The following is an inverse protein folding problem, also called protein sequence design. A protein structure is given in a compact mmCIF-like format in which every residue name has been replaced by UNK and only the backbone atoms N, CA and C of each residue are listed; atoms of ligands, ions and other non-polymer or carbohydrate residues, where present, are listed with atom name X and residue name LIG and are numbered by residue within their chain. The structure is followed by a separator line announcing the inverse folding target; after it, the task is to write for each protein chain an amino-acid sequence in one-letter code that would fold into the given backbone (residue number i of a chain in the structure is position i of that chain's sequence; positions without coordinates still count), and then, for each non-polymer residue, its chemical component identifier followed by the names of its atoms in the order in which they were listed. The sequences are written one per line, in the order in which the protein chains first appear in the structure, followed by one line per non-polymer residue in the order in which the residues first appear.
data_IF_925376238034
#
_entry.id   IF_925376238034
#
_cell.length_a   1.000
_cell.length_b   1.000
_cell.length_c   1.000
_cell.angle_alpha   90.00
_cell.angle_beta   90.00
_cell.angle_gamma   90.00
#
_symmetry.space_group_name_H-M   'P 1'
#
loop_
_entity.id
_entity.type
_entity.pdbx_description
1 polymer ?
#
# COMPACT_ATOMS: atom_id res chain seq x y z
N UNK A 1 -4.13 -5.00 -29.16
CA UNK A 1 -4.04 -3.65 -27.87
C UNK A 1 -3.69 -4.64 -26.42
N UNK A 2 -2.29 -5.10 -25.99
CA UNK A 2 -2.51 -5.84 -24.49
C UNK A 2 -1.72 -4.72 -23.47
N UNK A 3 -3.29 -3.95 -23.31
CA UNK A 3 -3.11 -2.58 -22.45
C UNK A 3 -3.26 -3.71 -21.07
N UNK A 4 -2.19 -3.64 -20.06
CA UNK A 4 -2.21 -3.76 -18.58
C UNK A 4 -3.60 -3.48 -17.98
N UNK A 5 -3.81 -4.63 -17.31
CA UNK A 5 -5.37 -5.01 -17.18
C UNK A 5 -5.27 -4.08 -15.87
N UNK A 6 -6.79 -3.41 -15.58
CA UNK A 6 -7.31 -2.96 -14.13
C UNK A 6 -6.69 -3.95 -13.00
N UNK A 7 -6.49 -5.21 -13.46
CA UNK A 7 -5.71 -6.84 -12.00
C UNK A 7 -4.65 -6.39 -12.23
N UNK A 8 -3.73 -5.93 -13.27
CA UNK A 8 -2.25 -5.33 -13.21
C UNK A 8 -2.13 -4.19 -12.39
N UNK A 9 -2.66 -3.32 -12.74
CA UNK A 9 -2.62 -2.10 -11.84
C UNK A 9 -3.18 -2.16 -10.18
N UNK A 10 -4.13 -3.27 -10.01
CA UNK A 10 -4.23 -3.59 -8.53
C UNK A 10 -2.80 -4.17 -7.67
N UNK A 11 -2.26 -5.48 -8.62
CA UNK A 11 -1.34 -6.07 -8.54
C UNK A 11 -0.15 -5.18 -7.95
N UNK A 12 0.20 -4.22 -9.26
CA UNK A 12 1.51 -3.13 -9.23
C UNK A 12 1.05 -2.01 -7.60
N UNK A 13 -0.61 -2.07 -7.55
CA UNK A 13 -0.22 -0.96 -6.51
C UNK A 13 -0.07 -1.63 -4.91
N UNK A 14 -0.41 -3.03 -4.97
CA UNK A 14 -0.58 -3.96 -3.96
C UNK A 14 1.62 -4.11 -3.49
N UNK A 15 2.42 -4.17 -4.89
CA UNK A 15 3.14 -4.44 -4.23
C UNK A 15 3.83 -2.94 -4.16
N UNK A 16 3.29 -1.74 -4.35
CA UNK A 16 3.93 -0.87 -4.15
C UNK A 16 3.54 -0.36 -2.49
N UNK A 17 2.84 -0.80 -2.09
CA UNK A 17 2.41 -0.88 -0.36
C UNK A 17 3.10 -1.70 0.71
N UNK A 18 3.72 -2.91 -0.27
CA UNK A 18 4.29 -3.80 0.12
C UNK A 18 5.79 -3.38 0.22
N UNK A 19 5.90 -2.78 -0.81
CA UNK A 19 7.60 -2.02 -0.71
C UNK A 19 7.23 -0.80 0.34
N UNK A 20 6.85 -0.09 0.26
CA UNK A 20 6.54 0.93 0.89
C UNK A 20 6.75 0.56 2.67
N UNK A 21 5.91 -0.66 3.25
CA UNK A 21 6.14 -1.23 4.12
C UNK A 21 7.33 -1.48 4.58
N UNK A 22 7.61 -1.93 3.65
CA UNK A 22 9.67 -3.03 3.67
C UNK A 22 10.75 -1.32 3.96
N UNK A 23 10.42 -0.85 3.37
CA UNK A 23 11.33 -0.08 3.06
C UNK A 23 11.00 0.73 4.79
N UNK A 24 9.86 1.04 5.14
CA UNK A 24 9.59 1.94 6.94
C UNK A 24 10.32 0.81 7.75
N UNK A 25 10.39 -0.76 7.98
CA UNK A 25 10.71 -1.29 8.73
C UNK A 25 11.86 -1.38 8.63
N UNK A 26 13.01 -1.44 7.06
CA UNK A 26 14.19 -1.29 7.40
C UNK A 26 14.63 -0.05 7.64
N UNK A 27 14.17 0.96 7.39
CA UNK A 27 14.82 2.14 8.25
C UNK A 27 14.87 2.03 9.78
N UNK A 28 13.73 1.70 10.27
CA UNK A 28 13.47 1.29 11.30
C UNK A 28 14.77 0.60 12.09
N UNK A 29 15.04 -0.53 11.37
CA UNK A 29 15.80 -1.33 11.51
C UNK A 29 17.22 -0.66 12.02
N UNK A 30 17.37 -0.30 10.56
CA UNK A 30 18.89 0.41 10.73
C UNK A 30 19.11 1.52 11.92
N UNK A 31 17.95 2.55 11.90
CA UNK A 31 18.34 3.36 13.19
C UNK A 31 18.35 2.69 14.47
N UNK A 32 17.97 1.40 14.95
CA UNK A 32 17.99 1.02 16.19
C UNK A 32 19.14 0.32 15.66
N UNK A 33 19.90 -0.09 14.83
CA UNK A 33 21.33 -0.78 15.46
C UNK A 33 22.32 0.14 14.75
N UNK A 34 22.18 1.36 13.96
CA UNK A 34 23.40 1.94 13.90
C UNK A 34 23.56 3.59 14.27
N UNK A 35 22.25 3.93 14.98
CA UNK A 35 22.05 5.26 15.07
C UNK A 35 22.46 6.31 14.12
N UNK A 36 22.44 5.75 12.92
CA UNK A 36 23.25 6.69 11.80
C UNK A 36 22.18 7.41 11.02
N UNK A 37 21.18 7.06 10.64
CA UNK A 37 20.08 7.49 10.05
C UNK A 37 19.25 8.56 10.59
N UNK A 38 19.12 9.56 10.18
CA UNK A 38 18.28 11.28 10.88
C UNK A 38 17.15 10.30 11.45
N UNK A 39 16.78 10.91 12.61
CA UNK A 39 15.03 10.22 13.10
C UNK A 39 13.93 10.92 12.27
N UNK A 40 14.29 11.79 11.43
CA UNK A 40 13.03 12.59 10.40
C UNK A 40 12.80 11.82 9.28
N UNK A 41 13.86 10.75 8.84
CA UNK A 41 13.66 10.17 7.38
C UNK A 41 13.30 8.62 7.45
N UNK A 42 13.43 8.22 8.82
CA UNK A 42 12.47 7.47 9.29
C UNK A 42 11.37 7.78 9.39
N UNK A 43 10.96 8.43 10.10
CA UNK A 43 9.31 9.02 10.15
C UNK A 43 9.28 9.36 8.86
N UNK A 44 9.62 9.72 7.93
CA UNK A 44 8.94 10.10 6.77
C UNK A 44 8.74 8.65 6.32
N UNK A 45 9.52 7.31 5.99
CA UNK A 45 9.33 6.48 5.64
C UNK A 45 8.23 5.80 6.33
N UNK A 46 8.13 5.42 7.31
CA UNK A 46 6.68 5.33 8.14
C UNK A 46 5.59 5.93 8.00
N UNK A 47 5.54 7.47 7.55
CA UNK A 47 4.63 8.01 7.15
C UNK A 47 4.19 7.64 5.72
N UNK A 48 4.90 7.58 5.05
CA UNK A 48 4.54 7.30 3.53
C UNK A 48 4.17 5.58 3.31
N UNK A 49 4.59 4.71 4.20
CA UNK A 49 4.20 3.19 4.32
C UNK A 49 2.67 3.11 4.83
N UNK A 50 2.40 4.20 5.85
CA UNK A 50 0.85 4.40 6.20
C UNK A 50 -0.07 4.65 5.34
N UNK A 51 0.25 5.84 5.35
CA UNK A 51 -0.47 6.61 4.03
C UNK A 51 -0.64 5.65 2.87
N UNK A 52 0.19 5.03 2.40
CA UNK A 52 0.18 4.21 1.23
C UNK A 52 -0.79 3.29 1.60
N UNK A 53 -1.10 2.30 2.81
CA UNK A 53 -1.98 1.04 3.35
C UNK A 53 -2.90 2.00 3.64
N UNK A 54 -3.27 3.68 4.06
CA UNK A 54 -4.67 3.48 4.01
C UNK A 54 -5.78 3.70 2.36
N UNK A 55 -5.04 4.40 2.01
CA UNK A 55 -5.27 4.00 0.70
C UNK A 55 -5.52 2.62 0.49
N UNK A 56 -4.43 2.03 0.24
CA UNK A 56 -4.58 0.66 -0.23
C UNK A 56 -5.91 0.20 0.37
N UNK A 57 -6.34 0.22 1.73
CA UNK A 57 -7.58 0.03 2.47
C UNK A 57 -8.99 0.35 1.97
N UNK A 58 -8.39 1.61 1.37
CA UNK A 58 -10.05 2.24 0.53
C UNK A 58 -10.05 1.85 -0.79
N UNK A 59 -9.57 1.54 -1.50
CA UNK A 59 -9.11 1.25 -2.18
C UNK A 59 -9.87 -0.33 -2.31
N UNK A 60 -9.17 -1.42 -1.52
CA UNK A 60 -10.06 -2.60 -1.11
C UNK A 60 -11.70 -2.56 -0.55
N UNK A 61 -12.29 -1.46 -0.13
CA UNK A 61 -13.25 -1.23 0.58
C UNK A 61 -14.17 -0.82 -0.41
N UNK A 62 -13.92 -0.21 -1.25
CA UNK A 62 -14.68 0.15 -3.04
C UNK A 62 -14.48 -1.05 -3.89
N UNK A 63 -13.62 -1.98 -4.16
CA UNK A 63 -13.98 -2.73 -4.76
C UNK A 63 -14.86 -4.19 -4.44
N UNK A 64 -14.70 -4.10 -2.60
CA UNK A 64 -15.98 -5.45 -2.07
C UNK A 64 -17.25 -4.66 -2.18
N UNK A 65 -17.99 -3.51 -2.11
CA UNK A 65 -18.71 -2.33 -2.23
C UNK A 65 -19.24 -2.54 -3.87
N UNK A 66 -18.35 -3.14 -4.81
CA UNK A 66 -18.84 -2.79 -6.11
C UNK A 66 -19.38 -4.01 -6.32
N UNK A 67 -18.14 -5.29 -6.16
CA UNK A 67 -18.58 -6.58 -6.36
C UNK A 67 -20.37 -6.93 -5.72
N UNK A 68 -20.46 -6.18 -4.56
CA UNK A 68 -21.84 -6.33 -3.80
C UNK A 68 -23.05 -5.74 -4.02
N UNK A 69 -22.86 -5.18 -5.11
CA UNK A 69 -23.91 -3.94 -5.69
C UNK A 69 -24.05 -4.74 -7.28
N UNK A 70 -22.98 -5.42 -7.49
CA UNK A 70 -23.05 -5.87 -8.53
C UNK A 70 -23.95 -7.48 -8.21
N UNK A 71 -24.22 -7.70 -7.06
CA UNK A 71 -24.92 -9.35 -7.15
C UNK A 71 -26.10 -8.92 -6.26
N UNK A 72 -26.22 -7.57 -6.26
CA UNK A 72 -27.65 -7.08 -5.56
C UNK A 72 -28.47 -6.73 -6.65
N UNK A 73 -28.05 -6.32 -7.73
CA UNK A 73 -28.88 -6.28 -9.27
C UNK A 73 -29.50 -7.68 -9.69
N UNK A 74 -28.54 -8.32 -9.08
CA UNK A 74 -29.28 -9.94 -9.94
C UNK A 74 -30.13 -10.83 -9.16
N UNK A 75 -30.55 -10.41 -7.99
CA UNK A 75 -31.81 -10.77 -7.62
C UNK A 75 -33.03 -9.80 -7.86
#
# INVERSE_FOLDING_TARGET
MQGHGFSDWLVAGATRVDHAATLADNAVVRFALDGAAPPHQVMIALEEARMSLQFALQVRARLVEGYQELMRMQL
#
